data_IF_132076007108
#
_entry.id   IF_132076007108
#
_cell.length_a   1.000
_cell.length_b   1.000
_cell.length_c   1.000
_cell.angle_alpha   90.00
_cell.angle_beta   90.00
_cell.angle_gamma   90.00
#
_symmetry.space_group_name_H-M   'P 1'
#
loop_
_entity.id
_entity.type
_entity.pdbx_description
1 polymer ?
#
# COMPACT_ATOMS: atom_id res chain seq x y z
N UNK A 1 -27.43 20.65 -5.94
CA UNK A 1 -26.98 18.81 -6.55
C UNK A 1 -25.72 19.06 -5.42
N UNK A 2 -26.56 18.23 -4.36
CA UNK A 2 -24.97 17.60 -3.58
C UNK A 2 -24.37 16.52 -4.50
N UNK A 3 -23.23 17.25 -4.61
CA UNK A 3 -22.10 16.41 -5.83
C UNK A 3 -21.63 14.82 -4.92
N UNK A 4 -21.79 14.29 -6.05
CA UNK A 4 -21.51 12.63 -4.70
C UNK A 4 -19.96 12.83 -4.43
N UNK A 5 -19.57 12.46 -3.44
CA UNK A 5 -18.34 12.69 -2.86
C UNK A 5 -17.33 11.69 -3.94
N UNK A 6 -16.31 11.98 -4.03
CA UNK A 6 -15.12 11.39 -5.30
C UNK A 6 -14.05 11.17 -4.78
N UNK A 7 -13.81 12.15 -3.57
CA UNK A 7 -12.25 11.45 -2.92
C UNK A 7 -12.07 12.25 -1.69
N UNK A 8 -10.98 11.91 -0.94
CA UNK A 8 -10.69 12.29 0.55
C UNK A 8 -9.77 13.08 0.28
N UNK A 9 -9.01 14.43 1.06
CA UNK A 9 -7.93 15.16 0.32
C UNK A 9 -7.41 15.18 2.21
N UNK A 10 -6.46 14.68 2.01
CA UNK A 10 -5.21 15.11 3.59
C UNK A 10 -4.91 16.43 3.72
N UNK A 11 -5.12 16.83 5.07
CA UNK A 11 -4.92 18.08 4.96
C UNK A 11 -3.25 18.28 5.40
N UNK A 12 -2.70 19.54 5.10
CA UNK A 12 -1.17 19.77 5.11
C UNK A 12 -0.57 19.02 6.12
N UNK A 13 -1.30 19.15 7.42
CA UNK A 13 -0.46 18.60 8.69
C UNK A 13 -0.35 16.89 8.61
N UNK A 14 -1.27 16.40 8.09
CA UNK A 14 -1.16 15.01 8.02
C UNK A 14 -0.44 14.45 6.89
N UNK A 15 -0.19 15.28 6.04
CA UNK A 15 1.06 14.76 4.62
C UNK A 15 2.15 14.76 5.56
N UNK A 16 2.26 15.77 6.65
CA UNK A 16 3.74 16.08 7.05
C UNK A 16 3.90 14.93 8.08
N UNK A 17 2.41 14.62 8.61
CA UNK A 17 2.92 13.35 9.60
C UNK A 17 2.78 12.06 8.68
N UNK A 18 2.36 11.86 7.80
CA UNK A 18 2.71 10.14 6.58
C UNK A 18 4.13 10.76 6.31
N UNK A 19 4.42 11.59 6.12
CA UNK A 19 6.10 11.31 6.00
C UNK A 19 6.86 10.71 7.22
N UNK A 20 6.64 10.68 7.98
CA UNK A 20 7.14 10.07 9.34
C UNK A 20 5.94 8.50 9.25
N UNK A 21 7.18 7.44 9.31
CA UNK A 21 6.71 6.22 9.18
C UNK A 21 5.46 5.87 10.01
N UNK A 22 4.76 5.24 9.64
CA UNK A 22 3.51 4.56 10.25
C UNK A 22 3.38 3.30 11.42
N UNK A 23 4.93 2.72 10.84
CA UNK A 23 5.12 1.45 11.37
C UNK A 23 6.41 1.22 11.50
N UNK A 24 7.23 -0.13 12.00
CA UNK A 24 8.66 0.22 11.81
C UNK A 24 9.31 -0.23 10.91
N UNK A 25 10.24 0.70 10.51
CA UNK A 25 10.99 1.49 9.88
C UNK A 25 12.63 0.31 9.24
N UNK A 26 12.45 -0.85 8.53
CA UNK A 26 13.75 -1.23 8.23
C UNK A 26 15.07 -0.04 7.03
N UNK A 27 15.80 -0.32 7.76
CA UNK A 27 16.63 0.84 6.98
C UNK A 27 17.50 0.58 6.13
N UNK A 28 18.71 0.74 5.16
CA UNK A 28 18.76 -0.07 4.29
C UNK A 28 18.84 0.12 2.67
N UNK A 29 19.48 -0.70 1.92
CA UNK A 29 18.90 -1.23 0.65
C UNK A 29 18.58 -2.23 0.68
N UNK A 30 17.66 -2.69 -0.73
CA UNK A 30 16.89 -4.22 -0.33
C UNK A 30 17.40 -5.15 -0.44
N UNK A 31 18.98 -5.24 -0.38
CA UNK A 31 19.55 -6.30 -0.34
C UNK A 31 19.95 -6.35 1.46
N UNK A 32 19.52 -5.61 1.87
CA UNK A 32 19.76 -5.28 3.67
C UNK A 32 18.78 -5.74 4.01
N UNK A 33 17.27 -4.75 3.70
CA UNK A 33 16.08 -4.89 3.93
C UNK A 33 15.19 -6.12 3.87
N UNK A 34 15.12 -7.17 2.77
CA UNK A 34 14.23 -8.07 1.77
C UNK A 34 14.06 -9.45 2.85
N UNK A 35 16.19 -10.23 3.33
CA UNK A 35 15.82 -10.62 4.17
C UNK A 35 15.21 -10.48 5.31
N UNK A 36 15.40 -9.45 5.89
CA UNK A 36 14.69 -9.01 7.20
C UNK A 36 13.18 -9.33 7.40
N UNK A 37 12.75 -8.84 5.79
CA UNK A 37 11.91 -8.89 6.05
C UNK A 37 10.54 -10.22 5.68
N UNK A 38 11.81 -11.25 5.06
CA UNK A 38 11.22 -12.26 4.89
C UNK A 38 11.33 -12.98 5.70
N UNK A 39 12.28 -12.78 6.91
CA UNK A 39 12.18 -13.67 7.93
C UNK A 39 11.13 -13.07 9.34
N UNK A 40 10.90 -11.92 8.76
CA UNK A 40 9.60 -11.38 9.82
C UNK A 40 8.28 -11.74 9.08
N UNK A 41 8.22 -11.91 7.87
CA UNK A 41 6.78 -12.92 7.64
C UNK A 41 6.78 -13.76 7.94
N UNK A 42 7.52 -14.78 7.66
CA UNK A 42 8.06 -16.15 8.56
C UNK A 42 7.80 -16.58 9.59
N UNK A 43 8.13 -15.47 10.28
CA UNK A 43 8.05 -15.91 11.78
C UNK A 43 6.42 -15.24 12.48
N UNK A 44 5.95 -14.32 11.99
CA UNK A 44 4.81 -13.97 12.22
C UNK A 44 3.13 -14.19 11.54
N UNK A 45 4.03 -14.90 10.30
CA UNK A 45 2.78 -15.60 9.85
C UNK A 45 1.30 -14.92 9.46
N UNK A 46 1.84 -13.69 8.93
CA UNK A 46 0.47 -12.57 8.75
C UNK A 46 -0.56 -13.75 8.04
N UNK A 47 -2.10 -13.16 7.99
CA UNK A 47 -3.00 -13.44 7.34
C UNK A 47 -3.13 -12.69 6.02
N UNK A 48 -2.64 -11.59 5.63
CA UNK A 48 -2.27 -10.82 4.21
C UNK A 48 -0.96 -10.23 4.37
N UNK A 49 -0.34 -10.02 3.08
CA UNK A 49 0.59 -9.18 3.17
C UNK A 49 0.11 -8.24 1.75
N UNK A 50 0.46 -7.09 2.33
CA UNK A 50 0.24 -5.87 1.46
C UNK A 50 1.36 -5.25 0.52
N UNK A 51 2.05 -4.90 -0.43
CA UNK A 51 2.84 -3.90 -0.93
C UNK A 51 2.33 -2.55 -1.72
N UNK A 52 2.77 -1.25 -1.28
CA UNK A 52 2.59 -0.24 -1.91
C UNK A 52 3.58 0.48 -2.03
N UNK A 53 3.69 0.40 -3.56
CA UNK A 53 4.78 1.00 -4.45
C UNK A 53 5.93 0.49 -5.08
N UNK A 54 5.90 0.76 -6.59
CA UNK A 54 6.72 -0.38 -7.44
C UNK A 54 8.00 -1.00 -7.17
N UNK A 55 8.75 0.03 -6.23
CA UNK A 55 10.07 -1.09 -5.94
C UNK A 55 10.15 -1.90 -5.01
N UNK A 56 8.86 -1.84 -3.61
CA UNK A 56 8.95 -2.46 -2.35
C UNK A 56 8.22 -3.60 -3.44
N UNK A 57 7.06 -3.52 -4.16
CA UNK A 57 6.74 -4.80 -4.70
C UNK A 57 7.44 -5.64 -5.74
N UNK A 58 8.62 -5.00 -6.49
CA UNK A 58 9.21 -5.74 -7.16
C UNK A 58 10.18 -6.22 -6.32
N UNK A 59 10.92 -5.92 -5.51
CA UNK A 59 11.95 -6.02 -4.30
C UNK A 59 11.30 -7.89 -4.10
N UNK A 60 10.22 -7.66 -3.12
CA UNK A 60 9.52 -8.85 -3.04
C UNK A 60 9.33 -9.76 -3.20
N UNK A 61 9.06 -9.32 -4.82
CA UNK A 61 8.53 -10.21 -5.50
C UNK A 61 9.96 -11.51 -5.47
N UNK A 62 10.76 -10.50 -6.29
CA UNK A 62 12.45 -11.31 -6.21
C UNK A 62 12.73 -11.63 -5.29
N UNK A 63 12.74 -11.43 -3.74
CA UNK A 63 13.03 -12.56 -2.57
C UNK A 63 12.25 -13.09 -2.51
N UNK A 64 11.27 -13.56 -3.26
CA UNK A 64 10.17 -14.69 -2.87
C UNK A 64 9.52 -14.44 -1.68
N UNK A 65 9.40 -13.40 -1.50
CA UNK A 65 8.10 -12.63 -0.41
C UNK A 65 6.73 -13.43 -0.55
N UNK A 66 5.96 -14.05 -0.03
CA UNK A 66 4.42 -14.04 -0.40
C UNK A 66 3.84 -12.35 -0.36
N UNK A 67 3.03 -12.27 -1.47
CA UNK A 67 2.79 -10.78 -1.12
C UNK A 67 1.15 -11.39 -1.44
N UNK A 68 0.25 -11.03 -1.28
CA UNK A 68 -1.32 -11.23 -1.44
C UNK A 68 -1.87 -10.41 -2.38
N UNK A 69 -1.68 -8.73 -1.91
CA UNK A 69 -2.07 -7.90 -2.91
C UNK A 69 -0.67 -6.50 -3.35
N UNK A 70 -0.80 -6.57 -4.19
CA UNK A 70 -0.05 -5.22 -4.49
C UNK A 70 0.08 -4.06 -5.18
N UNK A 71 0.11 -2.84 -4.89
CA UNK A 71 -0.78 -1.61 -5.36
C UNK A 71 0.83 -0.87 -6.31
N UNK A 72 0.33 -0.95 -7.35
CA UNK A 72 1.37 -0.19 -7.74
C UNK A 72 1.06 1.04 -8.72
N UNK A 73 2.34 1.53 -9.84
CA UNK A 73 1.81 2.66 -10.13
C UNK A 73 1.41 2.27 -11.91
N UNK A 74 0.87 2.30 -12.72
CA UNK A 74 0.58 2.02 -14.65
C UNK A 74 1.30 2.21 -14.88
N UNK A 75 2.56 2.82 -14.90
CA UNK A 75 3.59 3.18 -15.12
C UNK A 75 4.62 2.26 -15.78
N UNK A 76 4.34 0.93 -14.77
CA UNK A 76 5.37 -0.20 -14.17
C UNK A 76 4.73 -1.37 -15.50
N UNK A 77 3.81 -0.79 -15.95
CA UNK A 77 3.05 -1.61 -17.60
C UNK A 77 4.10 -1.22 -18.36
N UNK A 78 3.88 0.11 -18.84
CA UNK A 78 4.70 0.38 -20.06
C UNK A 78 6.20 0.31 -19.91
N UNK A 79 7.01 0.17 -18.97
CA UNK A 79 8.60 -0.04 -18.54
C UNK A 79 8.77 -1.00 -18.61
N UNK A 80 8.24 -2.11 -18.83
CA UNK A 80 7.87 -3.60 -18.62
C UNK A 80 8.68 -4.76 -20.07
N UNK A 81 9.49 -3.70 -20.67
CA UNK A 81 10.21 -4.24 -22.44
C UNK A 81 11.34 -5.13 -21.69
N UNK A 82 11.49 -5.69 -20.46
CA UNK A 82 12.96 -6.53 -19.97
C UNK A 82 12.86 -7.15 -18.24
N UNK A 83 11.25 -7.03 -17.29
CA UNK A 83 11.34 -7.56 -16.64
C UNK A 83 9.78 -8.07 -16.03
N UNK A 84 9.93 -9.43 -14.91
CA UNK A 84 8.53 -10.08 -14.31
C UNK A 84 7.73 -9.50 -14.55
N UNK A 85 7.06 -10.17 -14.92
CA UNK A 85 5.28 -10.18 -14.86
C UNK A 85 4.69 -10.14 -13.48
N UNK A 86 3.92 -9.92 -12.77
CA UNK A 86 3.37 -9.75 -11.34
C UNK A 86 1.94 -10.34 -12.29
N UNK A 87 1.71 -11.45 -11.86
CA UNK A 87 0.98 -12.72 -12.14
C UNK A 87 0.17 -12.37 -10.80
N UNK A 88 -1.07 -12.23 -11.30
CA UNK A 88 -1.83 -11.71 -10.31
C UNK A 88 -3.10 -12.74 -10.01
N UNK A 89 -4.25 -13.49 -9.84
CA UNK A 89 -5.83 -14.50 -9.75
C UNK A 89 -6.37 -13.08 -10.53
N UNK A 90 -6.41 -11.71 -9.75
CA UNK A 90 -7.06 -10.77 -10.13
C UNK A 90 -6.22 -9.08 -10.50
N UNK A 91 -6.89 -8.67 -11.19
CA UNK A 91 -6.03 -7.23 -11.64
C UNK A 91 -7.59 -5.92 -11.55
N UNK A 92 -7.16 -5.33 -10.89
CA UNK A 92 -7.78 -3.72 -11.08
C UNK A 92 -7.22 -2.76 -11.19
N UNK A 93 -7.77 -1.86 -11.99
CA UNK A 93 -6.93 -0.47 -12.68
C UNK A 93 -8.26 0.52 -12.06
N UNK A 94 -7.17 1.48 -11.59
CA UNK A 94 -8.10 2.88 -10.88
C UNK A 94 -7.32 3.93 -11.38
N UNK A 95 -8.03 5.27 -11.33
CA UNK A 95 -7.56 6.58 -11.11
C UNK A 95 -7.49 7.19 -9.77
N UNK A 96 -6.20 7.70 -9.73
CA UNK A 96 -6.17 8.52 -8.09
C UNK A 96 -4.90 9.25 -8.03
N UNK A 97 -5.25 10.63 -8.57
CA UNK A 97 -4.41 11.75 -8.82
C UNK A 97 -3.71 11.89 -7.99
N UNK A 98 -2.71 13.01 -7.96
CA UNK A 98 -2.01 13.29 -6.85
C UNK A 98 -2.79 13.79 -5.39
N UNK A 99 -2.29 13.71 -4.20
CA UNK A 99 -2.59 14.36 -3.09
C UNK A 99 -3.60 13.74 -2.48
N UNK A 100 -4.76 12.59 -3.42
CA UNK A 100 -5.95 12.23 -2.83
C UNK A 100 -6.51 10.70 -3.28
N UNK A 101 -7.16 10.42 -2.21
CA UNK A 101 -7.16 9.10 -2.52
C UNK A 101 -8.72 9.45 -2.72
N UNK A 102 -8.72 9.05 -3.97
CA UNK A 102 -10.43 8.54 -4.69
C UNK A 102 -11.26 7.50 -3.91
N UNK A 103 -12.72 7.47 -4.10
CA UNK A 103 -13.51 6.28 -3.49
C UNK A 103 -13.36 5.13 -4.27
N UNK A 104 -13.44 5.14 -6.06
CA UNK A 104 -12.80 4.55 -6.90
C UNK A 104 -12.04 3.46 -6.73
N UNK A 105 -10.49 3.88 -5.88
CA UNK A 105 -8.94 3.53 -5.55
C UNK A 105 -9.25 2.63 -4.11
N UNK A 106 -10.05 3.44 -3.16
CA UNK A 106 -10.45 2.62 -1.94
C UNK A 106 -11.52 1.65 -2.18
N UNK A 107 -12.04 1.49 -3.07
CA UNK A 107 -13.10 0.45 -2.97
C UNK A 107 -12.30 -0.66 -4.23
N UNK A 108 -11.87 -0.32 -4.48
CA UNK A 108 -10.67 -1.02 -5.39
C UNK A 108 -9.58 -1.99 -4.16
N UNK A 109 -9.59 -1.74 -3.53
CA UNK A 109 -8.35 -2.03 -2.14
C UNK A 109 -9.45 -2.49 -1.62
N UNK A 110 -10.29 -1.85 -1.01
CA UNK A 110 -11.77 -3.09 -0.32
C UNK A 110 -11.90 -4.47 -0.61
N UNK A 111 -12.17 -4.48 -1.97
CA UNK A 111 -12.40 -5.65 -2.60
C UNK A 111 -11.16 -6.42 -2.78
N UNK A 112 -10.11 -5.80 -3.16
CA UNK A 112 -8.51 -6.65 -3.68
C UNK A 112 -8.21 -7.44 -2.08
N UNK A 113 -8.42 -6.46 -0.87
CA UNK A 113 -8.09 -7.48 0.31
C UNK A 113 -8.34 -8.66 0.64
N UNK A 114 -9.43 -9.19 -0.29
CA UNK A 114 -10.31 -10.16 -0.11
C UNK A 114 -9.81 -11.25 -1.11
N UNK A 115 -8.71 -10.84 -2.08
CA UNK A 115 -8.63 -11.72 -3.20
C UNK A 115 -7.41 -12.30 -2.24
N UNK A 116 -7.21 -13.70 -2.86
CA UNK A 116 -5.65 -14.41 -2.32
C UNK A 116 -5.03 -14.19 -2.92
N UNK A 117 -4.68 -13.60 -4.38
CA UNK A 117 -3.65 -12.69 -5.24
C UNK A 117 -4.36 -11.37 -6.16
N UNK A 118 -4.34 -10.34 -6.07
CA UNK A 118 -4.78 -9.38 -6.90
C UNK A 118 -2.88 -8.33 -7.15
N UNK A 119 -3.64 -7.74 -7.71
CA UNK A 119 -2.41 -6.50 -8.22
C UNK A 119 -3.63 -5.52 -8.78
N UNK A 120 -3.62 -3.96 -8.40
CA UNK A 120 -3.69 -2.62 -8.29
C UNK A 120 -2.87 -1.97 -9.47
N UNK A 121 -3.31 -1.52 -10.25
CA UNK A 121 -2.99 -0.51 -11.30
C UNK A 121 -3.03 0.73 -10.72
N UNK A 122 -2.41 1.96 -10.68
CA UNK A 122 -3.07 3.07 -10.02
C UNK A 122 -2.66 4.10 -11.11
N UNK A 123 -3.50 4.67 -11.67
CA UNK A 123 -3.44 5.78 -12.83
C UNK A 123 -3.13 7.14 -12.00
N UNK A 124 -2.08 7.48 -11.70
CA UNK A 124 -1.54 8.38 -10.74
C UNK A 124 -0.60 8.16 -9.69
N UNK A 125 -0.58 8.79 -8.16
CA UNK A 125 -0.36 8.25 -7.26
C UNK A 125 -0.96 7.16 -6.36
N UNK A 126 -0.10 6.24 -6.18
CA UNK A 126 -0.74 5.50 -5.03
C UNK A 126 -0.28 5.05 -3.51
N UNK A 127 0.85 6.11 -3.25
CA UNK A 127 1.58 6.01 -2.04
C UNK A 127 0.31 6.21 -0.39
N UNK A 128 -0.31 7.16 -1.10
CA UNK A 128 -1.71 7.18 0.01
C UNK A 128 -2.42 6.15 0.09
N UNK A 129 -2.46 5.10 -0.95
CA UNK A 129 -3.20 4.06 -0.37
C UNK A 129 -2.60 2.88 0.02
N UNK A 130 -2.08 3.27 1.05
CA UNK A 130 -1.42 2.51 2.47
C UNK A 130 -2.73 2.90 3.46
N UNK A 131 -3.56 3.91 3.39
CA UNK A 131 -4.32 3.80 4.41
C UNK A 131 -5.25 3.03 4.09
N UNK A 132 -5.88 2.86 3.26
CA UNK A 132 -7.13 2.39 2.83
C UNK A 132 -6.81 0.92 2.95
N UNK A 133 -5.60 0.53 2.69
CA UNK A 133 -4.82 -0.79 2.80
C UNK A 133 -4.45 -0.83 4.31
N UNK A 134 -4.52 -0.50 4.97
CA UNK A 134 -4.37 -0.46 6.65
C UNK A 134 -6.27 -0.76 6.91
N UNK A 135 -6.17 0.17 6.67
CA UNK A 135 -7.89 -0.11 6.98
C UNK A 135 -8.71 -1.00 7.12
N UNK A 136 -8.87 -1.48 5.81
CA UNK A 136 -9.27 -2.52 4.87
C UNK A 136 -8.86 -4.32 4.65
N UNK A 137 -7.96 -4.02 5.22
CA UNK A 137 -7.46 -5.58 5.33
C UNK A 137 -7.63 -6.15 7.08
N UNK A 138 -7.95 -7.45 7.28
CA UNK A 138 -7.68 -8.88 8.04
C UNK A 138 -7.08 -7.90 9.34
N UNK A 139 -7.07 -7.76 10.57
CA UNK A 139 -6.41 -7.70 11.72
C UNK A 139 -5.13 -8.57 11.88
N UNK A 140 -3.96 -7.95 11.69
CA UNK A 140 -2.79 -8.16 11.95
C UNK A 140 -2.16 -8.53 10.24
N UNK A 141 -2.95 -8.40 9.40
CA UNK A 141 -2.17 -8.64 8.16
C UNK A 141 -0.75 -6.91 7.93
N UNK A 142 0.01 -7.77 7.18
CA UNK A 142 1.13 -6.64 7.24
C UNK A 142 0.77 -5.52 5.90
N UNK A 143 1.17 -4.26 5.81
CA UNK A 143 1.48 -3.28 4.96
C UNK A 143 2.70 -3.22 4.96
N UNK A 144 3.49 -3.17 3.82
CA UNK A 144 4.98 -2.84 3.26
C UNK A 144 4.61 -1.73 2.35
N UNK A 145 5.74 -0.69 2.70
CA UNK A 145 5.75 0.04 1.27
C UNK A 145 7.08 1.15 1.86
N UNK A 146 7.59 1.29 0.41
CA UNK A 146 9.19 2.11 0.37
C UNK A 146 9.01 3.63 1.34
N UNK A 147 9.76 3.55 2.16
CA UNK A 147 10.30 5.05 2.66
C UNK A 147 11.46 5.84 1.86
N UNK A 148 11.25 6.95 1.13
CA UNK A 148 12.51 7.32 -0.17
C UNK A 148 13.36 7.69 1.10
N UNK A 149 14.95 7.06 0.30
CA UNK A 149 16.10 6.86 0.86
C UNK A 149 16.31 6.50 2.17
N UNK A 150 15.31 5.80 2.81
CA UNK A 150 15.65 5.02 3.93
C UNK A 150 15.43 3.78 3.89
N UNK A 151 14.73 3.00 3.80
CA UNK A 151 14.22 1.87 3.21
C UNK A 151 12.69 1.47 3.51
N UNK A 152 12.32 0.13 4.04
CA UNK A 152 10.98 0.31 3.77
C UNK A 152 10.28 0.15 5.05
N UNK A 153 8.96 0.39 5.26
CA UNK A 153 8.15 0.72 6.18
C UNK A 153 7.30 -0.83 6.56
N UNK A 154 7.06 -0.83 7.84
CA UNK A 154 6.34 -2.72 7.75
C UNK A 154 5.04 -2.16 9.09
N UNK A 155 3.98 -2.42 8.45
CA UNK A 155 2.85 -1.58 9.29
C UNK A 155 2.16 -2.68 9.44
N UNK A 156 1.77 -3.23 10.91
CA UNK A 156 1.06 -4.09 11.22
C UNK A 156 -0.14 -3.47 11.21
N UNK A 157 -1.57 -4.16 10.66
CA UNK A 157 -2.91 -3.52 10.40
C UNK A 157 -3.83 -4.01 12.24
N UNK A 158 -3.02 -3.38 13.01
CA UNK A 158 -3.56 -3.55 14.28
C UNK A 158 -4.92 -2.79 14.82
N UNK A 159 -5.63 -3.58 15.73
CA UNK A 159 -6.52 -2.63 16.30
C UNK A 159 -6.30 -1.27 16.83
N UNK A 160 -5.15 -0.95 17.04
CA UNK A 160 -4.63 -0.13 17.53
C UNK A 160 -4.21 1.17 16.40
N UNK A 161 -3.67 0.45 15.51
CA UNK A 161 -3.01 1.40 14.38
C UNK A 161 -4.17 1.47 13.46
N UNK A 162 -5.13 0.65 13.36
CA UNK A 162 -6.17 1.21 12.64
C UNK A 162 -7.37 2.34 12.89
N UNK A 163 -7.31 2.55 14.31
CA UNK A 163 -7.63 2.99 15.01
C UNK A 163 -7.13 4.97 15.05
N UNK A 164 -5.76 4.67 14.52
CA UNK A 164 -4.87 5.68 14.93
C UNK A 164 -5.14 6.58 13.28
N UNK A 165 -5.10 5.49 12.17
CA UNK A 165 -4.88 5.85 10.34
C UNK A 165 -6.65 5.83 10.54
N UNK A 166 -7.54 5.70 11.25
CA UNK A 166 -8.71 6.53 10.93
C UNK A 166 -8.84 7.88 11.49
N UNK A 167 -8.58 7.94 12.58
CA UNK A 167 -8.26 9.55 13.36
C UNK A 167 -7.87 10.61 11.80
N UNK A 168 -6.92 9.75 11.30
CA UNK A 168 -6.85 11.06 10.23
C UNK A 168 -7.56 11.15 8.88
N UNK A 169 -8.14 10.11 8.45
CA UNK A 169 -9.67 9.92 7.27
C UNK A 169 -10.71 10.77 7.75
N UNK A 170 -10.99 10.93 9.66
CA UNK A 170 -12.06 11.70 9.99
C UNK A 170 -11.28 12.92 9.75
N UNK A 171 -10.27 13.50 9.63
CA UNK A 171 -9.93 15.31 9.11
C UNK A 171 -9.43 15.64 8.10
N UNK A 172 -9.92 14.39 7.03
CA UNK A 172 -9.74 14.44 5.51
C UNK A 172 -10.74 15.56 4.63
N UNK A 173 -10.66 16.44 4.63
CA UNK A 173 -11.63 16.67 3.05
C UNK A 173 -12.27 16.22 2.08
N UNK A 174 -13.68 15.78 2.37
CA UNK A 174 -14.47 14.62 1.59
C UNK A 174 -14.38 15.79 0.01
N UNK A 175 -13.99 15.57 -1.09
CA UNK A 175 -14.55 16.56 -2.54
C UNK A 175 -15.25 15.64 -3.42
#
# INVERSE_FOLDING_TARGET
MVGALTSFRPSQSDLVRLKTPLGKLLTGAPVETMPKLKLHVQKIKPPKVTTVGDVVSRETLAAGIPVNLRIVDQMTLRKRISQVEIKAEQTYRVSNPAGVITIEAWDAVRKAVRDREAVIYVDGEEDLLAIPAILESPDNALIVYGQPSQGVVIVTASPDTKAEVRKMVDRMTEE
#
